data_IF_416678406986
#
_entry.id   IF_416678406986
#
_cell.length_a   1.000
_cell.length_b   1.000
_cell.length_c   1.000
_cell.angle_alpha   90.00
_cell.angle_beta   90.00
_cell.angle_gamma   90.00
#
_symmetry.space_group_name_H-M   'P 1'
#
loop_
_entity.id
_entity.type
_entity.pdbx_description
1 polymer ?
#
# COMPACT_ATOMS: atom_id res chain seq x y z
N UNK A 1 -1.54 7.43 15.98
CA UNK A 1 -1.36 6.84 14.97
C UNK A 1 -0.24 7.85 14.47
N UNK A 2 1.37 7.06 14.44
CA UNK A 2 2.12 7.94 13.46
C UNK A 2 2.38 7.53 11.90
N UNK A 3 2.59 8.19 10.44
CA UNK A 3 2.97 7.68 9.38
C UNK A 3 3.91 8.20 8.93
N UNK A 4 4.94 7.42 8.93
CA UNK A 4 6.32 7.80 8.41
C UNK A 4 6.57 7.14 6.61
N UNK A 5 6.53 8.18 6.03
CA UNK A 5 7.22 7.99 4.57
C UNK A 5 8.75 7.99 4.99
N UNK A 6 9.05 5.93 3.86
CA UNK A 6 10.47 5.60 4.14
C UNK A 6 11.15 5.48 2.92
N UNK A 7 10.73 6.11 1.68
CA UNK A 7 11.07 6.39 0.35
C UNK A 7 10.22 5.23 -0.62
N UNK A 8 9.84 5.76 -2.04
CA UNK A 8 9.68 4.74 -2.82
C UNK A 8 7.65 4.52 -2.55
N UNK A 9 7.15 3.53 -2.46
CA UNK A 9 5.96 2.80 -1.49
C UNK A 9 5.73 2.45 -0.75
N UNK A 10 6.88 2.48 0.07
CA UNK A 10 7.49 2.08 1.58
C UNK A 10 6.78 3.20 2.55
N UNK A 11 5.96 2.84 3.52
CA UNK A 11 5.52 3.76 4.81
C UNK A 11 5.78 2.79 5.84
N UNK A 12 5.66 3.38 7.29
CA UNK A 12 5.84 2.69 8.34
C UNK A 12 4.84 3.38 9.04
N UNK A 13 3.71 2.80 8.96
CA UNK A 13 2.33 3.08 10.37
C UNK A 13 2.61 2.33 11.67
N UNK A 14 2.62 3.66 12.46
CA UNK A 14 2.84 3.05 13.93
C UNK A 14 1.66 3.54 14.50
N UNK A 15 1.00 2.35 15.24
CA UNK A 15 -0.10 1.89 16.14
C UNK A 15 0.10 2.31 17.32
N UNK A 16 -0.76 2.00 18.87
CA UNK A 16 -0.23 2.11 19.95
C UNK A 16 -0.19 0.41 20.25
N UNK A 17 0.07 -0.61 19.32
CA UNK A 17 -0.33 -2.25 19.48
C UNK A 17 0.83 -2.66 18.24
N UNK A 18 0.72 -2.20 16.83
CA UNK A 18 2.16 -2.72 16.55
C UNK A 18 2.19 -1.22 15.11
N UNK A 19 3.69 -2.00 14.31
CA UNK A 19 4.14 -1.18 14.11
C UNK A 19 4.06 -1.76 12.16
N UNK A 20 3.27 -1.31 11.09
CA UNK A 20 3.24 -1.22 9.88
C UNK A 20 3.86 -1.19 8.96
N UNK A 21 4.81 -2.34 8.06
CA UNK A 21 5.89 -1.31 7.13
C UNK A 21 5.34 -1.95 5.55
N UNK A 22 4.74 -0.93 4.87
CA UNK A 22 4.28 -1.44 3.43
C UNK A 22 5.65 -1.62 2.53
N UNK A 23 5.53 -2.13 1.91
CA UNK A 23 6.13 -2.48 0.57
C UNK A 23 7.32 -2.12 0.46
N UNK A 24 8.63 -2.46 1.61
CA UNK A 24 9.87 -2.72 1.75
C UNK A 24 10.77 -2.89 0.54
N UNK A 25 11.85 -1.67 0.38
CA UNK A 25 11.98 -2.16 -1.41
C UNK A 25 13.89 -2.08 -1.37
N UNK A 26 14.34 -3.02 -2.27
CA UNK A 26 15.88 -3.03 -2.69
C UNK A 26 16.37 -1.65 -2.81
N UNK A 27 16.95 -1.49 -2.18
CA UNK A 27 17.60 0.10 -2.31
C UNK A 27 18.53 0.10 -3.24
N UNK A 28 18.82 -0.89 -4.02
CA UNK A 28 19.94 -0.98 -5.32
C UNK A 28 19.34 -0.64 -6.37
N UNK A 29 17.77 -1.42 -6.86
CA UNK A 29 16.89 -1.42 -7.68
C UNK A 29 16.24 -0.06 -7.99
N UNK A 30 15.78 0.69 -6.81
CA UNK A 30 15.01 1.84 -6.36
C UNK A 30 16.59 2.87 -7.01
N UNK A 31 17.55 3.23 -5.83
CA UNK A 31 18.53 3.84 -6.30
C UNK A 31 17.34 4.82 -4.73
N UNK A 32 17.04 4.90 -3.60
CA UNK A 32 16.79 5.34 -3.00
C UNK A 32 17.22 4.84 -1.68
N UNK A 33 17.88 5.49 -0.24
CA UNK A 33 18.57 5.13 0.30
C UNK A 33 17.19 4.38 1.43
N UNK A 34 17.20 2.61 1.58
CA UNK A 34 16.73 2.30 2.76
C UNK A 34 17.18 1.29 3.69
N UNK A 35 17.52 1.57 4.82
CA UNK A 35 18.46 1.75 6.25
C UNK A 35 17.88 -0.19 6.94
N UNK A 36 17.10 -0.34 6.14
CA UNK A 36 16.09 -1.79 7.04
C UNK A 36 15.53 -0.90 8.27
N UNK A 37 14.82 -1.37 8.42
CA UNK A 37 13.59 -1.15 9.57
C UNK A 37 13.28 -2.19 10.33
N UNK A 38 12.77 -1.66 11.76
CA UNK A 38 12.22 -2.65 12.62
C UNK A 38 10.18 -2.43 12.62
N UNK A 39 9.54 -3.69 12.68
CA UNK A 39 7.88 -3.45 12.44
C UNK A 39 7.45 -5.33 12.95
N UNK A 40 6.40 -4.86 13.02
CA UNK A 40 5.83 -6.22 13.63
C UNK A 40 5.17 -7.07 12.49
N UNK A 41 4.70 -5.98 11.02
CA UNK A 41 3.57 -6.58 10.29
C UNK A 41 4.46 -5.94 9.64
N UNK A 42 4.39 -6.79 8.48
CA UNK A 42 4.95 -6.30 6.55
C UNK A 42 3.61 -6.54 6.04
N UNK A 43 3.39 -5.51 5.24
CA UNK A 43 2.22 -5.83 3.56
C UNK A 43 3.40 -5.30 2.33
N UNK A 44 2.88 -6.59 1.54
CA UNK A 44 3.56 -6.72 0.22
C UNK A 44 2.47 -6.19 -0.98
N UNK A 45 1.93 -5.25 -1.23
CA UNK A 45 1.37 -5.08 -2.64
C UNK A 45 1.65 -6.46 -3.78
N UNK A 46 2.93 -6.40 -4.27
CA UNK A 46 2.87 -7.65 -5.05
C UNK A 46 4.85 -7.90 -5.22
N UNK A 47 4.88 -8.68 -5.66
CA UNK A 47 6.12 -9.49 -5.63
C UNK A 47 7.57 -8.88 -6.83
N UNK A 48 7.41 -7.75 -6.88
CA UNK A 48 8.67 -6.86 -7.40
C UNK A 48 9.75 -6.87 -6.59
N UNK A 49 11.04 -6.57 -6.80
CA UNK A 49 12.21 -6.13 -6.10
C UNK A 49 12.08 -4.82 -5.52
N UNK A 50 11.32 -3.77 -5.87
CA UNK A 50 10.98 -2.54 -5.69
C UNK A 50 10.21 -2.39 -4.53
N UNK A 51 9.17 -3.21 -4.29
CA UNK A 51 8.73 -3.20 -3.36
C UNK A 51 8.29 -4.84 -2.23
N UNK A 52 9.36 -5.60 -2.52
CA UNK A 52 9.16 -6.87 -1.64
C UNK A 52 10.83 -7.13 -1.33
N UNK A 53 11.24 -6.15 0.22
CA UNK A 53 12.41 -6.07 0.39
C UNK A 53 11.98 -6.80 1.73
N UNK A 54 11.06 -7.77 2.38
CA UNK A 54 10.64 -7.95 3.53
C UNK A 54 11.65 -8.15 4.00
N UNK A 55 12.80 -9.23 3.65
CA UNK A 55 13.84 -9.52 4.26
C UNK A 55 14.69 -8.52 5.33
N UNK A 56 14.85 -7.09 4.57
CA UNK A 56 15.19 -6.04 5.17
C UNK A 56 14.62 -5.46 6.41
N UNK A 57 13.40 -6.10 6.91
CA UNK A 57 12.31 -5.85 7.91
C UNK A 57 12.57 -6.73 9.25
N UNK A 58 12.88 -6.20 10.20
CA UNK A 58 12.99 -6.98 11.04
C UNK A 58 12.15 -7.46 12.25
N UNK A 59 11.56 -8.14 12.82
CA UNK A 59 10.95 -8.50 13.75
C UNK A 59 9.42 -8.51 13.32
N UNK A 60 9.26 -8.76 12.04
CA UNK A 60 8.34 -9.33 11.46
C UNK A 60 7.72 -10.47 12.14
N UNK A 61 5.99 -10.23 12.61
CA UNK A 61 5.43 -11.28 13.57
C UNK A 61 4.73 -12.12 12.15
N UNK A 62 4.31 -11.52 10.98
CA UNK A 62 3.53 -11.38 9.74
C UNK A 62 4.01 -11.02 9.00
N UNK A 63 4.16 -11.32 7.64
CA UNK A 63 4.25 -11.13 6.47
C UNK A 63 3.01 -11.66 5.69
N UNK A 64 2.09 -10.53 5.57
CA UNK A 64 0.78 -10.29 4.49
C UNK A 64 1.40 -9.83 2.95
N UNK A 65 1.46 -11.08 2.23
CA UNK A 65 1.53 -10.80 0.68
C UNK A 65 0.25 -11.81 -0.06
N UNK A 66 -0.37 -10.57 -0.76
CA UNK A 66 -1.18 -10.87 -1.42
C UNK A 66 -2.79 -10.45 -0.86
N UNK A 67 -4.32 -10.45 -1.22
CA UNK A 67 -5.61 -10.69 -0.82
C UNK A 67 -5.85 -11.34 0.58
N UNK A 68 -6.59 -10.88 1.02
CA UNK A 68 -7.40 -11.63 2.34
C UNK A 68 -7.70 -10.92 3.58
N UNK A 69 -8.57 -11.10 4.14
CA UNK A 69 -8.41 -10.65 5.65
C UNK A 69 -7.79 -10.79 6.74
N UNK A 70 -7.11 -10.00 7.35
CA UNK A 70 -6.23 -10.39 8.50
C UNK A 70 -6.63 -9.63 10.24
N UNK A 71 -6.34 -10.00 11.19
CA UNK A 71 -6.56 -8.72 12.66
C UNK A 71 -4.94 -9.49 13.22
N UNK A 72 -4.26 -8.83 13.12
CA UNK A 72 -3.09 -8.75 13.79
C UNK A 72 -2.89 -7.88 14.86
N UNK A 73 -2.51 -8.26 15.88
CA UNK A 73 -2.61 -7.02 16.78
C UNK A 73 -3.16 -5.95 17.19
N UNK A 74 -4.41 -6.11 16.53
CA UNK A 74 -5.25 -4.58 16.91
C UNK A 74 -5.35 -4.14 15.69
N UNK A 75 -4.17 -4.74 14.90
CA UNK A 75 -4.87 -3.66 13.25
C UNK A 75 -5.44 -4.46 12.65
N UNK A 76 -6.60 -4.38 11.79
CA UNK A 76 -7.59 -5.02 11.13
C UNK A 76 -6.92 -4.35 9.09
N UNK A 77 -6.40 -5.31 8.24
CA UNK A 77 -5.87 -5.80 7.06
C UNK A 77 -6.63 -5.66 6.20
N UNK A 78 -7.40 -5.48 5.39
CA UNK A 78 -7.93 -6.58 4.11
C UNK A 78 -7.03 -6.42 3.07
N UNK A 79 -6.93 -6.81 1.79
CA UNK A 79 -6.27 -7.40 0.83
C UNK A 79 -6.88 -7.09 -0.16
N UNK A 80 -7.11 -6.44 -1.26
CA UNK A 80 -8.32 -6.37 -2.38
C UNK A 80 -6.97 -6.69 -3.64
N UNK A 81 -7.70 -7.66 -4.40
CA UNK A 81 -7.29 -7.86 -5.47
C UNK A 81 -7.15 -6.88 -6.38
N UNK A 82 -6.33 -6.17 -7.60
CA UNK A 82 -6.08 -5.06 -8.34
C UNK A 82 -5.13 -5.74 -9.63
N UNK A 83 -4.72 -4.90 -10.25
CA UNK A 83 -4.17 -5.26 -11.65
C UNK A 83 -2.68 -3.85 -11.58
N UNK A 84 -1.53 -4.47 -11.73
CA UNK A 84 -0.39 -3.21 -12.03
C UNK A 84 -0.19 -2.90 -13.36
N UNK A 85 -1.50 -3.21 -14.34
CA UNK A 85 -2.12 -2.37 -15.51
C UNK A 85 -3.17 -2.46 -15.59
N UNK A 86 -3.65 -1.74 -16.80
CA UNK A 86 -4.79 -1.40 -17.46
C UNK A 86 -4.82 -2.84 -18.17
N UNK A 87 -4.36 -3.95 -18.13
CA UNK A 87 -5.05 -5.39 -18.82
C UNK A 87 -4.84 -5.92 -18.34
N UNK A 88 -5.46 -6.64 -16.89
CA UNK A 88 -5.63 -6.79 -16.41
C UNK A 88 -4.44 -8.10 -15.92
N UNK A 89 -3.75 -7.36 -15.85
CA UNK A 89 -1.83 -7.85 -14.93
C UNK A 89 -1.41 -8.38 -16.45
N UNK A 90 -1.51 -8.54 -17.49
CA UNK A 90 -0.99 -9.10 -18.53
C UNK A 90 0.62 -8.73 -18.75
N UNK A 91 0.52 -7.41 -18.98
CA UNK A 91 1.95 -6.76 -18.91
C UNK A 91 2.79 -6.82 -17.59
N UNK A 92 2.14 -6.89 -16.97
CA UNK A 92 3.12 -6.03 -15.11
C UNK A 92 2.79 -6.94 -14.20
N UNK A 93 1.54 -7.75 -13.83
CA UNK A 93 0.52 -8.75 -13.45
C UNK A 93 0.26 -7.99 -12.36
N UNK A 94 0.08 -8.73 -10.59
CA UNK A 94 -1.03 -8.77 -9.90
C UNK A 94 -0.47 -7.35 -9.32
N UNK A 95 -1.76 -6.78 -8.46
CA UNK A 95 -1.35 -5.60 -7.50
C UNK A 95 -1.91 -5.92 -6.31
N UNK A 96 -2.23 -5.84 -5.22
CA UNK A 96 -2.89 -5.95 -4.07
C UNK A 96 -3.25 -4.04 -3.05
N UNK A 97 -4.17 -3.87 -3.55
CA UNK A 97 -4.72 -2.13 -2.49
C UNK A 97 -4.93 -2.86 -1.07
N UNK A 98 -4.45 -2.78 -0.20
CA UNK A 98 -4.66 -2.46 1.16
C UNK A 98 -5.17 -1.74 2.06
N UNK A 99 -6.34 -2.46 2.83
CA UNK A 99 -7.00 -1.11 3.83
C UNK A 99 -6.83 -1.50 5.07
N UNK A 100 -6.20 -0.51 5.86
CA UNK A 100 -5.50 -0.59 7.36
C UNK A 100 -6.83 -0.33 8.01
N UNK A 101 -7.14 -0.62 9.37
CA UNK A 101 -8.00 0.03 9.91
C UNK A 101 -7.10 -0.36 11.38
N UNK A 102 -6.89 0.95 12.49
CA UNK A 102 -6.76 0.76 13.44
C UNK A 102 -7.05 2.40 14.35
N UNK A 103 -7.24 2.12 15.58
CA UNK A 103 -7.29 3.16 16.54
C UNK A 103 -8.59 4.29 15.49
N UNK A 104 -9.61 3.48 14.99
CA UNK A 104 -10.57 4.36 14.75
C UNK A 104 -10.43 5.05 13.32
N UNK A 105 -9.00 4.94 12.64
CA UNK A 105 -8.47 5.18 11.43
C UNK A 105 -8.46 4.34 10.50
N UNK A 106 -8.61 4.70 9.13
CA UNK A 106 -8.71 3.78 7.54
C UNK A 106 -8.21 4.44 7.42
N UNK A 107 -6.70 3.62 6.60
CA UNK A 107 -5.61 3.74 5.90
C UNK A 107 -5.94 3.11 4.42
N UNK A 108 -5.48 4.04 3.23
CA UNK A 108 -5.70 2.62 2.03
C UNK A 108 -4.33 3.01 1.30
N UNK A 109 -3.77 1.88 1.03
CA UNK A 109 -2.59 2.23 -0.17
C UNK A 109 -2.82 0.97 -1.22
N UNK A 110 -3.06 1.97 -1.56
CA UNK A 110 -3.12 1.13 -3.84
C UNK A 110 -2.19 0.68 -4.37
N UNK A 111 -0.54 0.71 -3.74
CA UNK A 111 0.48 -0.14 -4.06
C UNK A 111 0.77 0.17 -5.59
N UNK A 112 0.76 -0.41 -6.42
CA UNK A 112 1.07 -0.19 -7.89
C UNK A 112 -0.13 -0.02 -8.76
N UNK A 113 -1.26 0.14 -8.44
CA UNK A 113 -2.36 0.70 -8.96
C UNK A 113 -2.25 1.08 -10.57
N UNK A 114 -2.50 -0.06 -11.67
CA UNK A 114 -2.35 0.45 -13.02
C UNK A 114 -3.97 0.64 -13.94
N UNK A 115 -5.31 0.91 -13.43
CA UNK A 115 -5.89 0.88 -13.70
C UNK A 115 -6.74 1.34 -12.86
N UNK A 116 -8.04 1.95 -13.61
CA UNK A 116 -9.13 3.22 -12.12
C UNK A 116 -9.92 1.96 -11.67
N UNK A 117 -9.77 2.19 -10.52
CA UNK A 117 -10.88 1.67 -9.61
C UNK A 117 -12.22 1.21 -9.80
N UNK A 118 -12.75 -0.10 -9.90
CA UNK A 118 -14.21 -0.52 -9.48
C UNK A 118 -14.73 0.27 -8.15
N UNK A 119 -16.46 0.48 -8.85
CA UNK A 119 -17.20 1.04 -7.63
C UNK A 119 -17.55 0.08 -6.54
N UNK A 120 -17.26 -1.07 -6.72
CA UNK A 120 -17.51 -1.85 -5.60
C UNK A 120 -15.93 -1.89 -4.69
N UNK A 121 -15.24 -1.83 -5.06
CA UNK A 121 -13.64 -1.54 -4.30
C UNK A 121 -13.87 -0.26 -3.44
N UNK A 122 -14.38 0.86 -4.08
CA UNK A 122 -14.49 1.76 -3.12
C UNK A 122 -15.83 2.23 -2.57
N UNK A 123 -16.92 1.52 -2.70
CA UNK A 123 -17.91 1.07 -1.68
C UNK A 123 -17.27 0.13 -0.57
N UNK A 124 -16.25 -0.84 -0.33
CA UNK A 124 -15.86 -1.40 0.33
C UNK A 124 -14.62 -1.06 0.83
N UNK A 125 -13.90 -0.03 0.24
CA UNK A 125 -12.95 1.10 1.43
C UNK A 125 -13.80 2.01 2.16
N UNK A 126 -14.92 2.49 1.77
CA UNK A 126 -16.07 3.29 2.76
C UNK A 126 -15.09 4.82 3.38
N UNK A 127 -15.36 5.28 4.35
CA UNK A 127 -14.50 6.56 4.48
C UNK A 127 -13.23 6.41 5.11
N UNK A 128 -12.50 6.74 3.71
CA UNK A 128 -10.94 6.75 3.95
C UNK A 128 -10.42 7.92 4.66
N UNK A 129 -9.68 7.97 6.09
CA UNK A 129 -8.65 8.98 6.21
C UNK A 129 -7.71 9.66 5.68
N UNK A 130 -7.21 8.60 5.08
CA UNK A 130 -5.41 8.74 4.88
C UNK A 130 -5.11 7.76 3.46
N UNK A 131 -5.55 7.66 2.55
CA UNK A 131 -4.94 7.67 0.62
C UNK A 131 -3.79 7.61 0.02
N UNK A 132 -2.82 6.44 0.29
CA UNK A 132 -1.24 6.21 -0.52
C UNK A 132 -1.62 5.97 -1.73
N UNK A 133 -1.59 6.55 -3.05
CA UNK A 133 -1.72 6.43 -4.06
C UNK A 133 -0.44 6.81 -5.20
N UNK A 134 -0.02 6.32 -5.82
CA UNK A 134 0.72 6.42 -6.90
C UNK A 134 0.17 7.26 -8.07
N UNK A 135 1.61 8.02 -8.61
CA UNK A 135 1.58 8.93 -9.36
C UNK A 135 2.55 9.04 -10.76
N UNK A 136 2.96 7.89 -10.52
CA UNK A 136 4.35 7.77 -11.64
C UNK A 136 3.59 7.82 -13.28
N UNK A 137 2.76 7.17 -13.60
CA UNK A 137 2.20 7.47 -14.86
C UNK A 137 3.18 6.00 -15.70
N UNK A 138 4.09 6.22 -15.77
CA UNK A 138 4.86 4.93 -16.80
C UNK A 138 3.99 3.55 -16.08
N UNK A 139 4.71 3.12 -15.09
CA UNK A 139 4.61 1.71 -14.63
C UNK A 139 3.54 1.63 -14.01
N UNK A 140 2.66 3.06 -13.19
CA UNK A 140 1.37 2.75 -12.64
C UNK A 140 0.43 4.08 -13.00
N UNK A 141 -0.88 3.99 -12.43
CA UNK A 141 -1.49 5.48 -12.86
C UNK A 141 -0.49 6.70 -12.94
N UNK A 142 -1.21 7.85 -13.67
CA UNK A 142 -0.70 9.07 -14.05
C UNK A 142 -1.46 9.96 -12.67
N UNK A 143 -1.18 11.33 -12.86
CA UNK A 143 -1.32 11.92 -12.12
C UNK A 143 -3.18 12.48 -12.31
N UNK A 144 -3.25 12.52 -13.61
CA UNK A 144 -4.98 12.36 -13.77
C UNK A 144 -5.14 11.20 -12.95
N UNK A 145 -5.44 10.32 -13.40
CA UNK A 145 -5.91 9.11 -13.16
C UNK A 145 -6.11 9.18 -12.03
N UNK A 146 -5.08 9.11 -10.97
CA UNK A 146 -4.96 9.40 -9.21
C UNK A 146 -6.00 10.30 -9.28
N UNK A 147 -5.94 11.78 -9.42
CA UNK A 147 -6.98 12.82 -9.16
C UNK A 147 -8.35 12.60 -8.94
N UNK A 148 -8.28 11.80 -10.40
CA UNK A 148 -10.29 11.14 -10.49
C UNK A 148 -10.38 10.20 -9.35
N UNK A 149 -9.44 9.28 -8.72
CA UNK A 149 -9.73 8.39 -7.58
C UNK A 149 -9.96 9.36 -6.56
N UNK A 150 -8.90 10.09 -6.31
CA UNK A 150 -9.27 10.64 -5.12
C UNK A 150 -10.07 12.04 -4.73
N UNK A 151 -10.82 12.28 -6.36
CA UNK A 151 -12.34 12.54 -6.23
C UNK A 151 -13.34 11.83 -6.16
N UNK A 152 -13.12 10.46 -6.09
CA UNK A 152 -14.15 9.45 -6.02
C UNK A 152 -14.34 8.70 -4.52
N UNK A 153 -12.97 9.15 -4.13
CA UNK A 153 -12.90 7.96 -2.47
C UNK A 153 -13.15 9.68 -1.65
N UNK A 154 -13.00 10.78 -2.18
CA UNK A 154 -12.71 12.15 -1.02
C UNK A 154 -11.99 12.02 -0.12
N UNK A 155 -10.80 11.35 0.49
CA UNK A 155 -10.15 11.32 1.38
C UNK A 155 -9.70 12.53 2.19
N UNK A 156 -9.55 12.19 3.83
CA UNK A 156 -9.18 13.77 4.54
C UNK A 156 -7.61 13.68 3.87
N UNK A 157 -6.82 12.99 4.13
CA UNK A 157 -5.62 12.98 3.69
C UNK A 157 -5.21 12.49 2.35
N UNK A 158 -4.35 12.54 1.48
CA UNK A 158 -3.45 12.19 0.47
C UNK A 158 -2.04 11.82 0.48
N UNK A 159 -1.39 10.94 0.19
CA UNK A 159 -0.29 11.37 0.27
C UNK A 159 0.14 10.43 -0.98
N UNK A 160 0.70 11.30 -2.32
CA UNK A 160 0.99 10.41 -3.49
C UNK A 160 2.59 10.05 -3.12
N UNK A 161 2.63 8.85 -3.87
CA UNK A 161 4.04 7.93 -4.36
C UNK A 161 4.39 7.94 -5.43
#
# INVERSE_FOLDING_TARGET
MDITYLGHSSFRIKTKTATVITDPFDPKMVGLKYLGTEGDIVTISHDHGDHNAANLVTGAKKVVAGPGEYEIQGVSIVGYPSFHDAKNGEDRGKNTVYIYEAERLRLVHLGDLGHALSEDLINEMGDVDVLMIPVGGEFTIGPKEASEIVNKIEPFFVIPM
#
